data_IF_262055386305
#
_entry.id   IF_262055386305
#
_cell.length_a   1.000
_cell.length_b   1.000
_cell.length_c   1.000
_cell.angle_alpha   90.00
_cell.angle_beta   90.00
_cell.angle_gamma   90.00
#
_symmetry.space_group_name_H-M   'P 1'
#
loop_
_entity.id
_entity.type
_entity.pdbx_description
1 polymer ?
#
# COMPACT_ATOMS: atom_id res chain seq x y z
N UNK A 1 7.13 4.99 3.63
CA UNK A 1 5.63 5.06 3.28
C UNK A 1 5.83 6.02 1.97
N UNK A 2 6.96 7.29 1.84
CA UNK A 2 7.18 8.04 1.15
C UNK A 2 7.28 7.47 -0.64
N UNK A 3 7.54 6.91 -0.46
CA UNK A 3 7.95 5.96 -2.04
C UNK A 3 6.73 5.46 -2.27
N UNK A 4 6.27 4.40 -1.49
CA UNK A 4 5.43 3.38 -1.49
C UNK A 4 3.77 4.23 -2.11
N UNK A 5 3.51 5.46 -1.28
CA UNK A 5 2.58 6.49 -1.53
C UNK A 5 2.78 6.92 -2.66
N UNK A 6 4.24 8.07 -3.09
CA UNK A 6 4.07 8.46 -4.48
C UNK A 6 3.83 7.22 -5.62
N UNK A 7 4.47 6.30 -5.52
CA UNK A 7 4.66 4.79 -6.52
C UNK A 7 2.86 4.67 -6.85
N UNK A 8 2.36 4.39 -5.62
CA UNK A 8 0.92 4.65 -5.67
C UNK A 8 0.10 5.82 -6.10
N UNK A 9 0.20 7.13 -5.73
CA UNK A 9 0.05 8.42 -6.65
C UNK A 9 0.29 8.52 -8.05
N UNK A 10 1.57 8.21 -8.53
CA UNK A 10 1.57 8.09 -10.28
C UNK A 10 0.54 7.21 -10.78
N UNK A 11 0.50 5.59 -10.44
CA UNK A 11 -0.39 5.01 -10.96
C UNK A 11 -1.67 5.54 -11.25
N UNK A 12 -2.02 5.79 -9.83
CA UNK A 12 -3.67 6.67 -9.79
C UNK A 12 -3.89 7.57 -10.78
N UNK A 13 -2.85 8.73 -10.78
CA UNK A 13 -3.02 10.00 -11.46
C UNK A 13 -2.74 9.38 -13.00
N UNK A 14 -1.99 8.62 -13.70
CA UNK A 14 -2.16 8.11 -14.59
C UNK A 14 -3.69 7.40 -15.17
N UNK A 15 -4.56 6.55 -13.99
CA UNK A 15 -5.60 5.62 -14.22
C UNK A 15 -6.97 6.66 -14.77
N UNK A 16 -6.60 7.76 -13.83
CA UNK A 16 -7.56 8.48 -13.62
C UNK A 16 -7.69 10.01 -14.70
N UNK A 17 -6.14 9.86 -15.36
CA UNK A 17 -6.42 10.60 -16.75
C UNK A 17 -7.26 9.38 -17.56
N UNK A 18 -7.15 8.51 -17.55
CA UNK A 18 -8.10 7.66 -18.60
C UNK A 18 -9.08 7.36 -18.66
N UNK A 19 -9.56 7.06 -17.42
CA UNK A 19 -10.82 6.87 -16.84
C UNK A 19 -11.07 7.58 -15.35
N UNK A 20 -11.77 8.83 -15.96
CA UNK A 20 -12.04 9.78 -14.81
C UNK A 20 -12.90 8.96 -13.34
N UNK A 21 -14.01 8.66 -13.57
CA UNK A 21 -14.35 7.94 -12.58
C UNK A 21 -13.77 7.08 -11.45
N UNK A 22 -12.48 6.86 -12.02
CA UNK A 22 -11.65 5.80 -11.01
C UNK A 22 -11.04 6.92 -9.58
N UNK A 23 -11.56 8.61 -10.56
CA UNK A 23 -11.10 9.48 -8.94
C UNK A 23 -12.00 9.29 -7.79
N UNK A 24 -13.34 9.08 -7.91
CA UNK A 24 -14.83 8.89 -7.07
C UNK A 24 -14.31 7.67 -6.05
N UNK A 25 -13.63 6.53 -6.77
CA UNK A 25 -13.59 5.18 -6.14
C UNK A 25 -11.75 5.11 -5.49
N UNK A 26 -10.90 5.98 -5.39
CA UNK A 26 -9.91 5.72 -4.98
C UNK A 26 -10.28 5.66 -3.53
N UNK A 27 -10.90 7.10 -3.00
CA UNK A 27 -11.26 7.27 -1.42
C UNK A 27 -11.84 5.56 -0.92
N UNK A 28 -12.57 5.23 -1.77
CA UNK A 28 -13.25 4.15 -1.32
C UNK A 28 -11.95 2.64 -0.93
N UNK A 29 -11.20 2.99 -1.79
CA UNK A 29 -10.53 1.67 -1.80
C UNK A 29 -9.30 1.94 -1.07
N UNK A 30 -8.76 3.37 -0.71
CA UNK A 30 -7.77 3.50 0.72
C UNK A 30 -8.95 3.32 1.69
N UNK A 31 -10.26 3.78 2.04
CA UNK A 31 -11.17 2.87 3.01
C UNK A 31 -11.17 1.68 3.16
N UNK A 32 -11.18 0.90 2.24
CA UNK A 32 -11.25 -0.64 2.55
C UNK A 32 -10.06 -1.28 2.69
N UNK A 33 -8.26 -0.62 2.44
CA UNK A 33 -7.62 -0.76 2.59
C UNK A 33 -7.11 -0.59 3.76
N UNK A 34 -7.38 0.10 4.73
CA UNK A 34 -7.76 1.22 6.06
C UNK A 34 -7.77 0.19 6.76
N UNK A 35 -8.95 -0.60 6.77
CA UNK A 35 -9.80 -1.26 7.43
C UNK A 35 -9.19 -2.42 7.56
N UNK A 36 -8.84 -3.27 6.32
CA UNK A 36 -8.36 -4.34 6.29
C UNK A 36 -7.03 -4.81 6.78
N UNK A 37 -6.00 -3.61 7.25
CA UNK A 37 -4.98 -3.19 7.05
C UNK A 37 -4.48 -3.43 8.84
N UNK A 38 -5.56 -4.08 9.98
CA UNK A 38 -5.32 -4.15 11.22
C UNK A 38 -4.65 -2.99 11.72
N UNK A 39 -5.05 -1.68 11.40
CA UNK A 39 -4.65 -0.39 12.25
C UNK A 39 -5.10 -0.15 13.27
N UNK A 40 -6.28 -0.65 13.62
CA UNK A 40 -7.16 -0.14 14.93
C UNK A 40 -7.14 -0.89 15.87
N UNK A 41 -6.72 -2.78 15.49
CA UNK A 41 -6.94 -3.50 16.11
C UNK A 41 -5.76 -4.87 16.04
N UNK A 42 -5.63 -5.83 16.70
CA UNK A 42 -4.56 -7.01 16.97
C UNK A 42 -4.83 -7.23 15.90
N UNK A 43 -4.32 -7.70 14.80
CA UNK A 43 -4.81 -8.80 13.94
C UNK A 43 -4.29 -10.38 13.91
N UNK A 44 -3.91 -10.49 15.37
CA UNK A 44 -3.44 -11.68 15.83
C UNK A 44 -4.68 -12.32 16.35
N UNK A 45 -5.56 -11.28 17.65
CA UNK A 45 -6.30 -11.64 18.18
C UNK A 45 -7.72 -11.64 17.20
N UNK A 46 -7.62 -11.14 16.03
CA UNK A 46 -9.01 -11.19 15.23
C UNK A 46 -9.19 -12.55 15.02
N UNK A 47 -7.99 -12.64 14.02
CA UNK A 47 -7.57 -13.74 13.05
C UNK A 47 -7.25 -14.74 13.88
N UNK A 48 -7.78 -15.46 15.04
CA UNK A 48 -7.11 -16.58 15.97
C UNK A 48 -7.52 -17.60 15.44
N UNK A 49 -8.77 -18.01 15.06
CA UNK A 49 -9.70 -18.71 14.57
C UNK A 49 -9.16 -19.23 12.85
N UNK A 50 -8.04 -17.99 12.46
CA UNK A 50 -8.55 -18.35 10.41
C UNK A 50 -6.98 -18.20 10.16
N UNK A 51 -5.98 -19.22 10.71
CA UNK A 51 -4.12 -18.84 10.48
C UNK A 51 -4.42 -18.55 9.00
N UNK A 52 -5.28 -19.09 8.05
CA UNK A 52 -4.60 -18.61 6.66
C UNK A 52 -4.94 -17.28 6.47
N UNK A 53 -6.12 -16.85 7.10
CA UNK A 53 -6.19 -14.90 6.66
C UNK A 53 -4.99 -14.33 7.44
N UNK A 54 -5.09 -14.86 8.73
CA UNK A 54 -3.31 -14.24 9.05
C UNK A 54 -2.32 -14.11 8.41
N UNK A 55 -2.42 -15.16 8.24
CA UNK A 55 -0.78 -15.10 7.46
C UNK A 55 -1.06 -14.20 6.28
N UNK A 56 -1.55 -14.39 5.53
CA UNK A 56 -2.14 -13.43 3.98
C UNK A 56 -1.78 -11.94 5.07
N UNK A 57 -2.71 -11.60 5.89
CA UNK A 57 -2.78 -9.83 6.41
C UNK A 57 -1.54 -9.49 6.71
N UNK A 58 -0.14 -10.60 7.14
CA UNK A 58 1.42 -10.13 7.56
C UNK A 58 1.59 -9.14 5.75
N UNK A 59 1.12 -10.32 4.71
CA UNK A 59 1.99 -9.45 3.60
C UNK A 59 1.19 -8.22 2.86
N UNK A 60 0.31 -7.44 3.69
CA UNK A 60 -0.30 -6.57 3.43
C UNK A 60 0.34 -5.48 3.64
N UNK A 61 0.70 -3.98 2.54
CA UNK A 61 1.81 -3.24 2.54
C UNK A 61 1.53 -2.22 4.12
N UNK A 62 0.33 -2.06 4.04
CA UNK A 62 -0.58 -1.11 4.99
C UNK A 62 -0.11 -1.84 6.69
N UNK A 63 -0.24 -2.95 6.60
CA UNK A 63 0.22 -3.59 7.93
C UNK A 63 1.24 -3.57 7.95
N UNK A 64 2.56 -4.03 7.61
CA UNK A 64 3.56 -3.90 7.58
C UNK A 64 4.56 -2.55 8.17
N UNK A 65 3.76 -1.54 7.19
CA UNK A 65 4.48 -0.36 7.93
C UNK A 65 4.09 0.42 9.21
N UNK A 66 2.72 -0.25 9.52
CA UNK A 66 2.35 0.46 10.93
C UNK A 66 2.57 -0.40 11.69
N UNK A 67 2.65 -1.67 11.77
CA UNK A 67 3.65 -2.69 12.47
C UNK A 67 5.00 -2.09 12.65
N UNK A 68 5.44 -1.55 12.07
CA UNK A 68 7.09 -1.23 12.30
C UNK A 68 7.01 -0.18 12.69
N UNK A 69 6.18 1.08 12.80
CA UNK A 69 5.80 1.82 13.38
C UNK A 69 5.58 1.33 14.58
N UNK A 70 4.65 0.89 15.44
CA UNK A 70 4.43 0.36 16.75
C UNK A 70 5.93 -0.08 16.85
N UNK A 71 6.33 -1.02 16.54
CA UNK A 71 7.48 -1.63 16.88
C UNK A 71 8.80 -0.81 17.11
N UNK A 72 8.58 0.56 16.45
CA UNK A 72 9.56 1.47 17.32
C UNK A 72 9.27 2.31 18.23
N UNK A 73 7.65 2.42 18.31
CA UNK A 73 7.49 3.26 19.46
C UNK A 73 6.56 2.67 20.76
N UNK A 74 6.35 1.55 20.53
CA UNK A 74 4.74 0.99 21.33
C UNK A 74 5.69 -0.49 22.02
N UNK A 75 5.80 -0.43 23.47
CA UNK A 75 6.42 -1.93 24.02
C UNK A 75 5.66 -2.93 23.83
N UNK A 76 6.10 -4.43 23.48
CA UNK A 76 5.29 -5.30 23.19
C UNK A 76 5.19 -5.70 22.04
N UNK A 77 5.63 -4.40 20.90
CA UNK A 77 5.49 -4.70 19.28
C UNK A 77 6.79 -5.24 19.00
N UNK A 78 7.28 -6.13 18.21
CA UNK A 78 8.29 -6.41 17.34
C UNK A 78 8.44 -6.18 16.13
N UNK A 79 9.52 -5.68 15.53
CA UNK A 79 10.09 -5.23 14.21
C UNK A 79 10.97 -6.21 14.10
N UNK A 80 10.65 -7.09 13.21
CA UNK A 80 11.29 -8.19 12.41
C UNK A 80 12.11 -7.99 11.33
N UNK A 81 13.01 -8.71 11.12
CA UNK A 81 13.85 -7.99 9.91
C UNK A 81 12.75 -8.50 8.71
N UNK A 82 11.98 -8.96 8.78
CA UNK A 82 10.89 -9.74 7.36
C UNK A 82 10.22 -8.27 7.48
N UNK A 83 9.47 -7.86 8.40
CA UNK A 83 8.94 -6.36 8.45
C UNK A 83 9.94 -5.10 7.42
N UNK A 84 10.71 -4.99 7.68
CA UNK A 84 11.72 -4.15 7.33
C UNK A 84 12.02 -4.69 5.85
N UNK A 85 12.39 -5.63 5.41
CA UNK A 85 12.73 -6.33 4.20
C UNK A 85 11.22 -6.23 3.16
N UNK A 86 10.68 -6.60 3.48
CA UNK A 86 8.90 -6.31 2.99
C UNK A 86 8.92 -4.76 3.06
N UNK A 87 8.50 -4.19 3.58
CA UNK A 87 8.44 -2.60 3.74
C UNK A 87 9.76 -1.82 2.53
N UNK A 88 10.71 -2.33 2.73
CA UNK A 88 11.67 -1.72 1.19
C UNK A 88 11.11 -2.66 -0.34
N UNK A 89 10.97 -3.61 0.16
CA UNK A 89 10.22 -4.33 -1.33
C UNK A 89 9.05 -3.36 -1.69
N UNK A 90 8.35 -3.33 -0.74
CA UNK A 90 7.18 -2.28 -1.06
C UNK A 90 7.22 -0.98 -1.72
N UNK A 91 7.75 -0.15 -1.30
CA UNK A 91 8.55 0.61 -1.12
C UNK A 91 8.99 1.04 -2.80
N UNK A 92 10.25 0.17 -2.78
CA UNK A 92 11.12 0.10 -4.32
C UNK A 92 10.55 -0.34 -5.35
N UNK A 93 9.34 -1.27 -5.31
CA UNK A 93 8.92 -1.95 -6.33
C UNK A 93 7.31 -1.32 -6.80
N UNK A 94 6.64 -0.58 -6.01
CA UNK A 94 5.61 0.45 -6.44
C UNK A 94 6.15 1.78 -6.56
N UNK A 95 7.02 1.91 -6.34
CA UNK A 95 7.40 3.25 -6.99
C UNK A 95 7.89 2.99 -8.62
N UNK A 96 8.98 1.94 -8.51
CA UNK A 96 9.49 1.67 -10.17
C UNK A 96 8.37 1.18 -10.76
N UNK A 97 7.36 0.44 -10.41
CA UNK A 97 5.93 0.41 -11.40
C UNK A 97 5.36 1.35 -11.35
N UNK A 98 5.48 2.39 -10.31
CA UNK A 98 4.66 3.99 -11.01
C UNK A 98 5.09 4.30 -11.59
N UNK A 99 6.59 4.75 -11.58
CA UNK A 99 7.28 5.59 -12.79
C UNK A 99 7.21 5.01 -14.03
N UNK A 100 7.46 3.99 -14.02
CA UNK A 100 7.53 3.14 -15.03
C UNK A 100 6.25 2.88 -16.07
N UNK A 101 5.53 2.84 -15.08
CA UNK A 101 3.92 2.92 -15.74
C UNK A 101 3.11 4.29 -16.30
N UNK A 102 3.92 5.48 -15.25
CA UNK A 102 3.28 7.01 -15.68
C UNK A 102 3.98 7.00 -16.78
N UNK A 103 5.81 7.42 -17.03
CA UNK A 103 6.46 7.57 -18.07
C UNK A 103 5.80 6.73 -19.73
N UNK A 104 5.39 5.28 -19.68
CA UNK A 104 4.95 4.77 -20.62
C UNK A 104 3.53 5.75 -21.17
N UNK A 105 2.98 6.63 -20.73
CA UNK A 105 1.70 7.16 -21.35
C UNK A 105 2.46 8.83 -21.68
N UNK A 106 3.42 9.28 -21.73
CA UNK A 106 4.14 10.61 -21.45
C UNK A 106 3.63 10.80 -23.31
N UNK A 107 3.76 10.56 -24.01
CA UNK A 107 3.55 10.35 -25.72
C UNK A 107 2.05 10.44 -25.95
N UNK A 108 1.08 10.15 -24.81
CA UNK A 108 -0.07 10.39 -25.07
C UNK A 108 -0.75 11.45 -24.66
N UNK A 109 -0.30 12.37 -23.41
CA UNK A 109 -0.59 13.19 -22.46
C UNK A 109 -0.44 14.80 -23.64
N UNK A 110 0.85 15.14 -24.07
CA UNK A 110 0.75 16.04 -25.38
C UNK A 110 -0.44 15.95 -26.47
N UNK A 111 -0.76 14.88 -26.57
CA UNK A 111 -1.97 14.80 -27.97
C UNK A 111 -3.22 15.41 -27.24
N UNK A 112 -3.52 16.81 -27.77
CA UNK A 112 -4.52 17.35 -27.73
C UNK A 112 -5.54 16.53 -28.78
N UNK A 113 -6.38 15.83 -28.58
CA UNK A 113 -7.88 15.46 -29.28
C UNK A 113 -8.75 16.13 -28.45
#
# INVERSE_FOLDING_TARGET
MIMFSTGLALVSARLTVHIQDLAKLIPFVVRITFYVSGIFFSMEHVLKDYPLAFQISQYNPVYIFVSLARGAGVDGYEATPFMWLAAVIWAVVTLLLGVVFFWKAEERYGRED
#
